data_IF_023498789468
#
_entry.id   IF_023498789468
#
_cell.length_a   1.000
_cell.length_b   1.000
_cell.length_c   1.000
_cell.angle_alpha   90.00
_cell.angle_beta   90.00
_cell.angle_gamma   90.00
#
_symmetry.space_group_name_H-M   'P 1'
#
loop_
_entity.id
_entity.type
_entity.pdbx_description
1 polymer ?
#
# COMPACT_ATOMS: atom_id res chain seq x y z
N UNK A 1 -85.66 4.97 24.22
CA UNK A 1 -85.08 3.92 23.13
C UNK A 1 -85.59 4.38 22.15
N UNK A 2 -84.52 4.41 20.80
CA UNK A 2 -83.91 4.96 19.41
C UNK A 2 -82.79 5.87 19.43
N UNK A 3 -81.69 5.79 19.26
CA UNK A 3 -80.72 6.21 18.19
C UNK A 3 -80.92 7.25 17.22
N UNK A 4 -80.08 8.10 17.05
CA UNK A 4 -80.03 8.64 15.43
C UNK A 4 -78.60 9.24 15.59
N UNK A 5 -76.97 8.96 15.48
CA UNK A 5 -76.34 8.52 14.58
C UNK A 5 -76.40 9.94 13.93
N UNK A 6 -74.67 10.30 14.27
CA UNK A 6 -73.86 11.52 13.87
C UNK A 6 -73.24 11.41 12.15
N UNK A 7 -73.67 11.46 10.90
CA UNK A 7 -73.90 11.11 10.01
C UNK A 7 -72.09 12.21 9.94
N UNK A 8 -71.08 12.05 9.91
CA UNK A 8 -69.67 12.66 9.02
C UNK A 8 -69.70 12.10 7.78
N UNK A 9 -69.67 13.71 6.90
CA UNK A 9 -69.47 13.45 5.65
C UNK A 9 -67.88 12.46 5.19
N UNK A 10 -68.15 12.01 4.71
CA UNK A 10 -66.85 11.18 3.62
C UNK A 10 -67.41 11.33 2.48
N UNK A 11 -67.18 12.41 2.20
CA UNK A 11 -67.29 12.98 0.36
C UNK A 11 -66.15 13.66 -0.32
N UNK A 12 -65.07 13.48 0.28
CA UNK A 12 -63.86 14.11 -0.36
C UNK A 12 -62.47 13.20 -1.01
N UNK A 13 -62.91 12.05 -1.02
CA UNK A 13 -61.57 11.30 -1.73
C UNK A 13 -61.87 9.99 -2.64
N UNK A 14 -62.85 10.32 -3.34
CA UNK A 14 -63.25 9.13 -4.81
C UNK A 14 -64.25 9.87 -5.92
N UNK A 15 -63.75 11.08 -6.00
CA UNK A 15 -63.98 11.52 -7.19
C UNK A 15 -62.56 11.78 -8.49
N UNK A 16 -62.92 10.93 -9.76
CA UNK A 16 -62.21 11.03 -10.79
C UNK A 16 -61.06 12.84 -11.17
N UNK A 17 -60.33 13.10 -10.72
CA UNK A 17 -59.86 14.36 -11.63
C UNK A 17 -59.27 14.01 -12.96
N UNK A 18 -60.40 15.23 -13.84
CA UNK A 18 -59.58 15.29 -14.78
C UNK A 18 -58.67 16.11 -15.35
N UNK A 19 -57.26 15.30 -16.78
CA UNK A 19 -56.50 15.88 -16.56
C UNK A 19 -56.67 17.44 -16.40
N UNK A 20 -55.61 18.23 -16.28
CA UNK A 20 -55.94 19.86 -17.03
C UNK A 20 -55.49 20.43 -18.06
N UNK A 21 -55.02 18.77 -19.22
CA UNK A 21 -54.70 19.05 -20.70
C UNK A 21 -56.02 18.44 -21.65
N UNK A 22 -57.05 17.86 -20.95
CA UNK A 22 -57.78 17.33 -21.45
C UNK A 22 -57.61 15.70 -22.22
N UNK A 23 -56.67 15.40 -21.90
CA UNK A 23 -56.42 13.88 -22.45
C UNK A 23 -56.89 12.54 -21.74
N UNK A 24 -57.42 11.69 -21.92
CA UNK A 24 -58.46 10.12 -21.83
C UNK A 24 -58.19 9.72 -20.43
N UNK A 25 -59.08 10.12 -19.55
CA UNK A 25 -58.95 9.59 -18.65
C UNK A 25 -58.84 7.34 -18.42
N UNK A 26 -59.02 7.23 -19.80
CA UNK A 26 -58.68 5.96 -20.00
C UNK A 26 -57.07 5.29 -19.94
N UNK A 27 -56.21 6.33 -19.64
CA UNK A 27 -54.84 5.97 -20.01
C UNK A 27 -54.61 5.17 -18.38
N UNK A 28 -54.61 3.84 -18.12
CA UNK A 28 -53.97 2.75 -16.87
C UNK A 28 -52.39 2.88 -17.21
N UNK A 29 -52.22 4.15 -16.83
CA UNK A 29 -50.32 4.37 -16.25
C UNK A 29 -50.07 3.02 -15.34
N UNK A 30 -50.87 2.83 -14.57
CA UNK A 30 -50.71 1.57 -13.53
C UNK A 30 -51.69 0.23 -13.51
N UNK A 31 -51.37 -0.65 -14.55
CA UNK A 31 -52.04 -1.63 -15.09
C UNK A 31 -51.72 -2.91 -13.90
N UNK A 32 -52.13 -3.55 -13.19
CA UNK A 32 -52.41 -4.94 -12.23
C UNK A 32 -50.92 -5.31 -12.41
N UNK A 33 -50.12 -6.01 -11.43
CA UNK A 33 -48.63 -6.01 -11.55
C UNK A 33 -48.03 -5.19 -12.10
N UNK A 34 -48.26 -3.52 -11.97
CA UNK A 34 -47.11 -2.90 -12.37
C UNK A 34 -45.81 -2.58 -11.85
N UNK A 35 -46.12 -3.44 -9.70
CA UNK A 35 -44.79 -3.64 -9.00
C UNK A 35 -44.49 -4.56 -9.07
N UNK A 36 -44.71 -6.17 -9.77
CA UNK A 36 -44.40 -7.33 -9.98
C UNK A 36 -43.23 -7.82 -11.08
N UNK A 37 -42.35 -7.48 -10.54
CA UNK A 37 -41.16 -7.92 -11.59
C UNK A 37 -41.61 -9.24 -12.82
N UNK A 38 -42.39 -10.04 -12.36
CA UNK A 38 -42.55 -11.08 -13.68
C UNK A 38 -43.59 -10.47 -14.40
N UNK A 39 -44.38 -9.94 -13.69
CA UNK A 39 -45.07 -9.50 -14.78
C UNK A 39 -45.23 -8.68 -16.22
N UNK A 40 -45.93 -8.74 -16.79
CA UNK A 40 -45.53 -7.95 -18.57
C UNK A 40 -46.13 -6.37 -18.36
N UNK A 41 -46.77 -6.40 -17.14
CA UNK A 41 -47.25 -5.07 -16.58
C UNK A 41 -46.35 -4.17 -15.63
N UNK A 42 -44.97 -4.94 -15.50
CA UNK A 42 -44.35 -4.15 -15.07
C UNK A 42 -43.70 -2.67 -15.34
N UNK A 43 -43.25 -1.65 -14.39
CA UNK A 43 -42.68 -0.78 -14.23
C UNK A 43 -42.15 -0.37 -15.01
N UNK A 44 -40.60 -1.50 -15.43
CA UNK A 44 -39.61 -1.53 -15.85
C UNK A 44 -39.75 -2.19 -17.40
N UNK A 45 -40.34 -2.57 -17.77
CA UNK A 45 -40.95 -3.08 -18.91
C UNK A 45 -41.80 -1.80 -19.82
N UNK A 46 -42.32 -1.15 -18.81
CA UNK A 46 -43.23 -0.14 -18.80
C UNK A 46 -42.59 1.41 -19.31
N UNK A 47 -41.62 1.75 -18.67
CA UNK A 47 -40.42 2.00 -18.97
C UNK A 47 -39.45 2.58 -20.21
N UNK A 48 -39.35 0.47 -20.64
CA UNK A 48 -38.72 0.94 -22.01
C UNK A 48 -39.58 0.69 -22.96
N UNK A 49 -40.88 0.54 -22.88
CA UNK A 49 -42.08 0.54 -23.88
C UNK A 49 -42.19 1.91 -24.21
N UNK A 50 -41.67 3.26 -23.07
CA UNK A 50 -41.66 4.75 -23.26
C UNK A 50 -40.79 5.06 -23.38
N UNK A 51 -39.60 4.10 -24.48
CA UNK A 51 -37.81 4.58 -24.70
C UNK A 51 -37.93 5.45 -23.59
N UNK A 52 -37.43 4.99 -22.60
CA UNK A 52 -36.95 4.89 -21.17
C UNK A 52 -37.43 6.42 -20.58
N UNK A 53 -38.10 7.17 -20.82
CA UNK A 53 -38.67 8.15 -20.68
C UNK A 53 -39.33 8.13 -19.45
N UNK A 54 -38.91 9.05 -18.52
CA UNK A 54 -39.22 9.13 -16.87
C UNK A 54 -39.93 10.65 -17.01
N UNK A 55 -40.31 11.20 -18.21
CA UNK A 55 -41.42 12.92 -18.75
C UNK A 55 -42.84 12.34 -18.17
N UNK A 56 -43.34 11.04 -18.45
CA UNK A 56 -44.40 10.83 -18.03
C UNK A 56 -44.96 10.87 -16.20
N UNK A 57 -44.07 10.20 -15.99
CA UNK A 57 -44.12 9.21 -14.21
C UNK A 57 -43.94 10.85 -13.71
N UNK A 58 -42.78 12.06 -14.03
CA UNK A 58 -42.49 12.67 -13.23
C UNK A 58 -43.80 13.98 -13.25
N UNK A 59 -44.56 13.87 -13.80
CA UNK A 59 -45.71 14.77 -13.77
C UNK A 59 -46.95 14.62 -12.77
N UNK A 60 -46.90 13.57 -11.99
CA UNK A 60 -47.48 13.25 -10.92
C UNK A 60 -46.80 12.40 -10.38
N UNK A 61 -45.66 12.21 -9.43
CA UNK A 61 -44.83 11.48 -8.70
C UNK A 61 -43.68 12.37 -8.74
N UNK A 62 -43.44 13.43 -9.04
CA UNK A 62 -42.41 14.89 -9.25
C UNK A 62 -41.64 14.51 -9.24
N UNK A 63 -40.73 15.56 -10.07
CA UNK A 63 -39.15 15.21 -10.24
C UNK A 63 -37.89 14.84 -9.95
N UNK A 64 -38.06 15.12 -8.59
CA UNK A 64 -37.46 13.90 -7.63
C UNK A 64 -37.98 12.48 -7.29
N UNK A 65 -38.80 12.12 -7.38
CA UNK A 65 -39.68 10.82 -7.81
C UNK A 65 -39.90 10.57 -6.12
N UNK A 66 -40.15 11.41 -5.07
CA UNK A 66 -40.38 11.73 -3.60
C UNK A 66 -42.05 11.51 -3.59
N UNK A 67 -42.73 11.38 -4.77
CA UNK A 67 -44.00 11.05 -4.56
C UNK A 67 -45.50 11.87 -4.80
N UNK A 68 -44.90 13.60 -5.01
CA UNK A 68 -45.32 14.59 -5.80
C UNK A 68 -46.70 14.62 -5.47
N UNK A 69 -47.91 14.84 -6.41
CA UNK A 69 -48.92 15.30 -6.44
C UNK A 69 -49.79 13.64 -5.95
N UNK A 70 -49.03 11.86 -6.46
CA UNK A 70 -49.63 10.80 -6.38
C UNK A 70 -49.31 10.71 -5.00
N UNK A 71 -48.77 11.45 -3.81
CA UNK A 71 -48.53 10.54 -2.76
C UNK A 71 -47.69 9.38 -2.37
N UNK A 72 -47.53 8.66 -3.68
CA UNK A 72 -47.04 7.25 -3.80
C UNK A 72 -45.48 7.82 -4.33
N UNK A 73 -43.94 7.53 -3.55
CA UNK A 73 -42.51 7.79 -4.10
C UNK A 73 -42.00 5.99 -4.11
N UNK A 74 -41.43 6.69 -5.09
CA UNK A 74 -40.30 6.06 -5.62
C UNK A 74 -39.03 5.33 -5.00
N UNK A 75 -38.93 6.32 -3.95
CA UNK A 75 -37.57 6.12 -3.38
C UNK A 75 -38.29 4.77 -2.03
N UNK A 76 -38.64 4.50 -2.08
CA UNK A 76 -39.19 3.29 -0.75
C UNK A 76 -39.14 1.99 -1.57
N UNK A 77 -38.69 2.16 -2.83
CA UNK A 77 -37.72 0.49 -3.37
C UNK A 77 -36.55 1.03 -4.28
N UNK A 78 -36.61 2.30 -4.26
CA UNK A 78 -35.00 3.14 -5.39
C UNK A 78 -34.66 3.66 -4.10
N UNK A 79 -33.47 3.55 -3.47
CA UNK A 79 -33.33 4.69 -2.77
C UNK A 79 -32.63 5.65 -2.70
N UNK A 80 -31.67 5.21 -3.94
CA UNK A 80 -30.74 6.61 -4.89
C UNK A 80 -31.66 7.29 -5.73
N UNK A 81 -33.11 6.56 -5.89
CA UNK A 81 -33.56 7.39 -7.36
C UNK A 81 -33.88 6.70 -8.05
N UNK A 82 -34.82 6.31 -8.91
CA UNK A 82 -34.80 5.49 -10.34
C UNK A 82 -34.53 6.29 -11.53
N UNK A 83 -33.28 7.02 -11.48
CA UNK A 83 -32.62 7.86 -12.61
C UNK A 83 -31.23 7.55 -12.02
N UNK A 84 -31.06 7.30 -10.87
CA UNK A 84 -29.67 6.62 -10.65
C UNK A 84 -29.04 5.32 -11.50
N UNK A 85 -27.47 5.18 -11.29
CA UNK A 85 -26.85 4.64 -12.38
C UNK A 85 -27.00 3.01 -11.54
N UNK A 86 -27.01 3.20 -10.24
CA UNK A 86 -27.04 1.52 -9.22
C UNK A 86 -28.37 1.04 -9.28
N UNK A 87 -29.44 2.02 -9.66
CA UNK A 87 -31.02 1.38 -9.65
C UNK A 87 -30.92 0.68 -11.35
N UNK A 88 -30.30 0.57 -12.46
CA UNK A 88 -30.44 0.17 -13.35
C UNK A 88 -29.55 -0.89 -13.84
N UNK A 89 -28.04 -0.78 -13.28
CA UNK A 89 -26.60 -1.30 -13.26
C UNK A 89 -26.80 -2.35 -11.85
N UNK A 90 -26.61 -2.28 -10.95
CA UNK A 90 -26.95 -2.40 -9.52
C UNK A 90 -25.10 -2.55 -9.43
N UNK A 91 -24.36 -3.66 -8.50
CA UNK A 91 -23.42 -3.20 -8.74
C UNK A 91 -22.44 -3.80 -10.06
N UNK A 92 -22.68 -3.46 -11.00
CA UNK A 92 -22.10 -3.61 -12.13
C UNK A 92 -22.58 -4.82 -13.13
N UNK A 93 -21.60 -5.10 -14.21
CA UNK A 93 -21.60 -6.35 -15.00
C UNK A 93 -20.90 -6.97 -14.49
N UNK A 94 -21.33 -8.39 -14.71
CA UNK A 94 -21.18 -10.18 -14.13
C UNK A 94 -20.36 -10.97 -15.34
N UNK A 95 -20.54 -10.23 -16.40
CA UNK A 95 -20.10 -10.87 -17.03
C UNK A 95 -18.87 -11.56 -18.20
N UNK A 96 -18.13 -12.48 -18.53
CA UNK A 96 -16.82 -12.17 -19.55
C UNK A 96 -15.66 -11.70 -18.56
N UNK A 97 -14.93 -10.91 -18.92
CA UNK A 97 -13.71 -9.87 -18.10
C UNK A 97 -13.98 -9.68 -17.00
N UNK A 98 -15.53 -8.77 -16.95
CA UNK A 98 -15.61 -7.65 -16.00
C UNK A 98 -15.55 -8.83 -14.53
N UNK A 99 -15.81 -9.92 -14.51
CA UNK A 99 -15.66 -10.55 -13.16
C UNK A 99 -14.35 -11.09 -12.79
N UNK A 100 -13.19 -10.47 -13.30
CA UNK A 100 -11.77 -10.13 -13.34
C UNK A 100 -11.45 -9.07 -13.08
N UNK A 101 -11.99 -8.32 -13.47
CA UNK A 101 -11.71 -6.91 -13.36
C UNK A 101 -11.77 -5.71 -12.49
N UNK A 102 -12.81 -6.19 -11.78
CA UNK A 102 -13.54 -5.17 -10.96
C UNK A 102 -12.85 -4.92 -9.63
N UNK A 103 -11.53 -5.28 -9.31
CA UNK A 103 -10.95 -5.15 -8.41
C UNK A 103 -9.26 -4.84 -8.96
N UNK A 104 -9.51 -3.81 -9.37
CA UNK A 104 -8.28 -3.70 -10.10
C UNK A 104 -7.98 -2.13 -11.68
N UNK A 105 -9.28 -2.70 -12.03
CA UNK A 105 -9.99 -1.29 -13.36
C UNK A 105 -11.55 -0.75 -12.60
N UNK A 106 -11.37 0.29 -13.36
CA UNK A 106 -12.41 1.05 -13.22
C UNK A 106 -13.17 1.05 -14.51
N UNK A 107 -14.78 1.40 -14.63
CA UNK A 107 -15.33 1.31 -15.70
C UNK A 107 -14.98 2.70 -16.99
N UNK A 108 -14.00 3.56 -16.52
CA UNK A 108 -13.69 4.65 -17.71
C UNK A 108 -12.02 4.25 -17.97
N UNK A 109 -11.79 2.73 -17.33
CA UNK A 109 -10.63 2.09 -18.21
C UNK A 109 -10.78 1.37 -19.52
N UNK A 110 -12.33 0.86 -19.35
CA UNK A 110 -12.63 0.59 -20.48
C UNK A 110 -14.15 1.01 -21.53
N UNK A 111 -14.52 1.89 -21.06
CA UNK A 111 -16.04 2.19 -21.27
C UNK A 111 -16.13 4.02 -21.41
N UNK A 112 -17.03 4.43 -21.99
CA UNK A 112 -17.52 5.92 -21.64
C UNK A 112 -18.66 6.17 -20.76
N UNK A 113 -18.12 6.05 -19.79
CA UNK A 113 -19.49 6.08 -18.50
C UNK A 113 -20.29 7.83 -18.44
N UNK A 114 -21.49 7.19 -18.93
CA UNK A 114 -22.22 9.03 -19.12
C UNK A 114 -22.32 9.57 -17.83
N UNK A 115 -22.70 11.27 -17.84
CA UNK A 115 -22.82 11.49 -16.55
C UNK A 115 -24.32 11.51 -16.06
N UNK A 116 -25.22 10.91 -16.71
CA UNK A 116 -27.09 10.81 -16.38
C UNK A 116 -27.01 9.84 -17.51
N UNK A 117 -28.25 8.97 -16.99
CA UNK A 117 -28.83 7.61 -17.63
C UNK A 117 -29.07 8.34 -18.91
N UNK A 118 -29.48 9.49 -19.48
CA UNK A 118 -30.41 9.81 -21.08
C UNK A 118 -29.42 10.77 -21.12
N UNK A 119 -28.01 10.34 -21.20
CA UNK A 119 -27.46 10.94 -22.25
C UNK A 119 -26.99 10.28 -23.50
N UNK A 120 -26.97 11.28 -24.32
CA UNK A 120 -26.94 10.88 -25.77
C UNK A 120 -25.88 9.50 -26.01
N UNK A 121 -25.94 8.18 -26.54
CA UNK A 121 -25.16 7.23 -26.91
C UNK A 121 -25.11 6.40 -25.38
N UNK A 122 -25.99 6.45 -24.75
CA UNK A 122 -26.46 5.61 -23.78
C UNK A 122 -27.37 4.54 -24.11
N UNK A 123 -28.65 4.84 -22.89
CA UNK A 123 -30.12 4.44 -23.31
C UNK A 123 -30.81 4.90 -24.54
N UNK A 124 -30.67 6.09 -24.30
CA UNK A 124 -31.25 7.13 -25.15
C UNK A 124 -30.11 7.17 -26.87
N UNK A 125 -31.16 6.46 -27.95
CA UNK A 125 -30.21 6.44 -29.20
C UNK A 125 -29.40 5.83 -29.63
N UNK A 126 -28.76 4.40 -28.72
CA UNK A 126 -27.65 3.60 -28.97
C UNK A 126 -28.16 2.62 -28.85
N UNK A 127 -27.81 1.53 -29.39
CA UNK A 127 -28.63 -0.08 -29.05
C UNK A 127 -27.23 -0.36 -28.41
N UNK A 128 -27.55 -1.60 -27.30
CA UNK A 128 -26.62 -2.58 -26.53
C UNK A 128 -25.75 -3.54 -27.85
N UNK A 129 -24.78 -4.07 -27.30
CA UNK A 129 -23.85 -3.37 -25.95
C UNK A 129 -22.96 -2.00 -25.93
N UNK A 130 -22.75 -1.70 -24.50
CA UNK A 130 -21.96 -0.16 -24.14
C UNK A 130 -20.84 -0.35 -25.06
N UNK A 131 -20.14 0.51 -25.55
CA UNK A 131 -19.06 0.95 -27.13
C UNK A 131 -18.01 0.83 -26.03
N UNK A 132 -17.47 -0.31 -26.02
CA UNK A 132 -15.82 -0.24 -25.56
C UNK A 132 -14.68 0.74 -26.03
N UNK A 133 -14.07 1.64 -25.17
CA UNK A 133 -13.33 2.66 -25.37
C UNK A 133 -12.45 2.08 -24.10
N UNK A 134 -10.67 2.82 -24.60
CA UNK A 134 -9.94 2.46 -24.03
C UNK A 134 -9.58 3.73 -23.31
N UNK A 135 -8.79 3.78 -22.27
CA UNK A 135 -8.82 4.83 -21.33
C UNK A 135 -7.23 5.34 -21.42
N UNK A 136 -6.18 5.63 -20.76
CA UNK A 136 -5.23 6.02 -20.65
C UNK A 136 -4.11 5.07 -20.01
N UNK A 137 -4.86 4.34 -19.46
CA UNK A 137 -3.94 3.29 -18.45
C UNK A 137 -3.69 2.04 -19.66
N UNK A 138 -4.89 1.83 -20.76
CA UNK A 138 -4.93 0.94 -21.59
C UNK A 138 -3.58 0.92 -22.56
N UNK A 139 -3.80 2.40 -22.84
CA UNK A 139 -2.35 2.97 -23.72
C UNK A 139 -0.97 3.21 -22.87
N UNK A 140 -0.97 2.52 -21.77
CA UNK A 140 0.32 2.57 -21.02
C UNK A 140 1.67 1.71 -22.23
N UNK A 141 2.43 2.35 -22.63
CA UNK A 141 3.68 1.31 -23.57
C UNK A 141 4.95 1.71 -22.64
N UNK A 142 5.32 0.67 -22.69
CA UNK A 142 6.22 -0.12 -21.82
C UNK A 142 7.76 -0.09 -22.41
N UNK A 143 7.74 -0.77 -23.87
CA UNK A 143 8.61 -0.46 -24.92
C UNK A 143 8.21 0.08 -26.38
N UNK A 144 8.05 1.14 -26.95
CA UNK A 144 7.41 1.57 -28.35
C UNK A 144 7.91 0.30 -29.10
N UNK A 145 8.67 -0.56 -29.29
CA UNK A 145 9.14 -1.17 -30.34
C UNK A 145 8.19 -2.50 -30.13
N UNK A 146 7.18 -2.58 -29.35
CA UNK A 146 6.44 -3.89 -29.03
C UNK A 146 4.80 -3.28 -29.30
N UNK A 147 4.51 -1.98 -29.49
CA UNK A 147 3.58 -1.75 -30.11
C UNK A 147 2.92 -1.47 -31.24
N UNK A 148 2.46 -1.99 -31.85
CA UNK A 148 2.08 -2.05 -32.75
C UNK A 148 0.64 -0.70 -33.46
N UNK A 149 -0.22 -0.72 -32.80
CA UNK A 149 -1.29 0.12 -32.43
C UNK A 149 -1.66 0.80 -31.75
N UNK A 150 -2.92 1.70 -31.23
CA UNK A 150 -3.78 1.96 -30.05
C UNK A 150 -4.09 0.55 -29.79
N UNK A 151 -4.90 0.36 -28.34
CA UNK A 151 -5.31 -0.44 -27.87
C UNK A 151 -7.05 -0.51 -28.54
N UNK A 152 -7.00 -1.47 -29.14
CA UNK A 152 -8.15 -2.07 -29.60
C UNK A 152 -8.90 -3.39 -29.51
N UNK A 153 -10.49 -3.51 -29.09
CA UNK A 153 -11.34 -4.50 -29.42
C UNK A 153 -12.40 -4.88 -30.78
N UNK A 154 -11.91 -6.29 -30.71
CA UNK A 154 -12.84 -6.25 -32.31
C UNK A 154 -13.13 -8.09 -32.26
N UNK A 155 -14.54 -7.75 -32.53
CA UNK A 155 -15.18 -9.78 -32.91
C UNK A 155 -14.58 -10.19 -30.94
N UNK A 156 -14.77 -9.15 -30.07
CA UNK A 156 -14.41 -10.51 -28.64
C UNK A 156 -13.07 -10.79 -28.28
N UNK A 157 -11.80 -9.83 -29.39
CA UNK A 157 -11.06 -10.06 -29.11
C UNK A 157 -10.03 -8.79 -28.39
N UNK A 158 -9.29 -8.07 -27.39
CA UNK A 158 -8.86 -6.99 -27.02
C UNK A 158 -7.15 -7.49 -27.75
N UNK A 159 -7.02 -6.40 -28.26
CA UNK A 159 -5.63 -6.03 -28.86
C UNK A 159 -4.51 -4.60 -28.64
N UNK A 160 -3.28 -5.24 -28.70
CA UNK A 160 -2.37 -4.00 -27.66
C UNK A 160 -2.58 -2.98 -26.86
N UNK A 161 -3.55 -3.64 -25.83
CA UNK A 161 -3.43 -3.32 -24.22
C UNK A 161 -2.28 -3.59 -23.54
N UNK A 162 -2.11 -2.55 -22.88
CA UNK A 162 -1.30 -2.67 -22.12
C UNK A 162 -0.91 -4.07 -20.65
N UNK A 163 -1.86 -4.15 -20.02
CA UNK A 163 -2.40 -5.41 -19.26
C UNK A 163 -2.36 -6.85 -19.99
N UNK A 164 -2.31 -6.94 -21.24
CA UNK A 164 -2.39 -7.96 -21.98
C UNK A 164 -3.02 -7.39 -23.75
N UNK A 165 -1.52 -7.89 -23.99
CA UNK A 165 -1.36 -8.31 -26.07
C UNK A 165 -0.53 -7.81 -26.07
N UNK A 166 -0.33 -7.38 -27.40
CA UNK A 166 1.53 -7.75 -28.12
C UNK A 166 2.26 -6.77 -27.35
N UNK A 167 1.95 -5.91 -26.49
CA UNK A 167 2.52 -5.13 -26.35
C UNK A 167 3.67 -5.53 -24.86
N UNK A 168 3.20 -6.91 -24.39
CA UNK A 168 4.10 -7.40 -23.74
C UNK A 168 5.10 -8.49 -24.49
N UNK A 169 6.28 -8.36 -24.36
CA UNK A 169 7.78 -9.20 -25.02
C UNK A 169 7.94 -10.30 -24.41
N UNK A 170 7.34 -11.09 -23.14
CA UNK A 170 7.60 -12.01 -22.88
C UNK A 170 6.94 -13.28 -23.20
N UNK A 171 7.50 -14.53 -23.70
CA UNK A 171 6.37 -15.78 -23.86
C UNK A 171 5.54 -16.26 -23.21
N UNK A 172 5.41 -15.97 -21.95
CA UNK A 172 4.66 -16.45 -21.14
C UNK A 172 3.36 -15.47 -20.74
N UNK A 173 3.52 -14.07 -21.22
CA UNK A 173 2.84 -13.02 -21.08
C UNK A 173 1.08 -13.88 -21.92
N UNK A 174 0.15 -12.82 -21.61
CA UNK A 174 -1.14 -13.28 -22.17
C UNK A 174 -1.22 -12.35 -23.34
N UNK A 175 -1.02 -12.82 -24.87
CA UNK A 175 -1.23 -12.55 -25.71
C UNK A 175 -2.32 -12.45 -25.98
N UNK A 176 -3.39 -11.49 -26.18
CA UNK A 176 -4.33 -10.67 -26.82
C UNK A 176 -5.43 -11.81 -26.46
N UNK A 177 -6.44 -11.67 -25.30
CA UNK A 177 -7.31 -12.65 -24.95
C UNK A 177 -8.69 -12.36 -25.18
N UNK A 178 -8.98 -13.27 -25.32
CA UNK A 178 -10.77 -13.20 -25.96
C UNK A 178 -11.35 -12.62 -24.45
N UNK A 179 -12.11 -11.90 -24.83
CA UNK A 179 -13.34 -11.24 -23.42
C UNK A 179 -14.07 -12.14 -22.68
N UNK A 180 -14.41 -13.78 -22.97
CA UNK A 180 -15.22 -14.75 -22.89
C UNK A 180 -13.77 -16.06 -22.42
N UNK A 181 -12.52 -15.37 -22.10
CA UNK A 181 -11.65 -16.52 -22.12
C UNK A 181 -11.09 -16.87 -20.37
N UNK A 182 -11.47 -18.15 -19.80
CA UNK A 182 -11.07 -18.48 -18.65
C UNK A 182 -9.83 -18.20 -18.21
N UNK A 183 -9.12 -17.04 -17.41
CA UNK A 183 -7.69 -16.77 -17.65
C UNK A 183 -6.62 -17.88 -16.71
N UNK A 184 -5.24 -17.81 -17.35
CA UNK A 184 -4.46 -18.57 -16.83
C UNK A 184 -3.50 -17.66 -16.63
N UNK A 185 -3.04 -18.45 -15.34
CA UNK A 185 -1.94 -17.70 -14.31
C UNK A 185 -1.50 -16.58 -13.15
N UNK A 186 -0.75 -16.16 -12.91
CA UNK A 186 -0.42 -15.26 -11.81
C UNK A 186 0.42 -13.78 -12.39
N UNK A 187 1.58 -13.32 -11.70
CA UNK A 187 2.27 -12.31 -11.87
C UNK A 187 2.90 -12.89 -13.36
N UNK A 188 2.91 -14.38 -13.85
CA UNK A 188 3.85 -14.68 -15.15
C UNK A 188 2.94 -14.35 -16.29
N UNK A 189 1.58 -13.37 -16.04
CA UNK A 189 0.96 -13.36 -16.90
C UNK A 189 1.36 -11.74 -17.82
N UNK A 190 2.12 -10.92 -16.84
CA UNK A 190 2.60 -9.66 -17.65
C UNK A 190 4.19 -9.85 -17.94
N UNK A 191 5.14 -10.60 -16.87
CA UNK A 191 6.26 -10.68 -16.93
C UNK A 191 6.76 -12.35 -16.51
N UNK A 192 8.35 -12.12 -17.22
CA UNK A 192 9.06 -13.25 -16.25
C UNK A 192 8.82 -13.51 -14.62
N UNK A 193 8.18 -14.59 -13.43
CA UNK A 193 8.79 -14.50 -12.22
C UNK A 193 9.53 -15.42 -12.07
N UNK A 194 10.56 -14.67 -11.43
CA UNK A 194 11.09 -13.37 -11.18
C UNK A 194 11.41 -13.08 -12.83
N UNK A 195 11.41 -11.91 -13.23
CA UNK A 195 11.86 -11.03 -14.23
C UNK A 195 13.03 -11.54 -14.82
N UNK A 196 13.71 -11.50 -15.81
CA UNK A 196 15.17 -11.90 -16.66
C UNK A 196 16.08 -11.18 -15.71
N UNK A 197 15.68 -9.96 -15.53
CA UNK A 197 17.00 -8.87 -15.02
C UNK A 197 17.21 -9.20 -13.04
N UNK A 198 16.55 -9.93 -12.68
CA UNK A 198 16.49 -10.16 -11.17
C UNK A 198 17.78 -10.84 -10.65
N UNK A 199 18.83 -9.93 -9.81
CA UNK A 199 19.71 -10.79 -9.36
C UNK A 199 19.92 -11.48 -8.38
N UNK A 200 18.78 -11.67 -7.54
CA UNK A 200 18.00 -12.95 -6.41
C UNK A 200 16.78 -13.84 -6.71
N UNK A 201 16.71 -14.52 -5.66
CA UNK A 201 15.00 -15.01 -6.21
C UNK A 201 14.47 -15.31 -4.34
N UNK A 202 15.28 -14.14 -4.00
CA UNK A 202 14.70 -14.01 -2.54
C UNK A 202 13.11 -13.11 -2.00
N UNK A 203 12.54 -13.48 -2.72
CA UNK A 203 11.17 -12.50 -3.26
C UNK A 203 10.30 -11.31 -1.95
N UNK A 204 10.55 -12.15 -1.19
CA UNK A 204 9.92 -11.28 -0.10
C UNK A 204 10.75 -10.59 0.72
N UNK A 205 11.87 -10.01 0.84
CA UNK A 205 12.97 -9.75 1.37
C UNK A 205 12.71 -8.59 0.41
N UNK A 206 12.64 -8.86 -0.99
CA UNK A 206 12.58 -7.41 -1.47
C UNK A 206 11.05 -6.98 -1.72
N UNK A 207 10.10 -7.42 -2.25
CA UNK A 207 8.75 -7.34 -2.23
C UNK A 207 7.99 -7.74 -1.29
N UNK A 208 7.07 -6.90 -1.13
CA UNK A 208 5.95 -7.26 -0.04
C UNK A 208 4.98 -8.17 -0.59
N UNK A 209 4.37 -9.40 -0.05
CA UNK A 209 3.48 -10.10 -0.62
C UNK A 209 2.08 -9.90 -0.90
N UNK A 210 1.72 -8.48 -0.89
CA UNK A 210 0.50 -7.94 -1.70
C UNK A 210 1.08 -7.21 -3.02
N UNK A 211 0.85 -8.40 -3.96
CA UNK A 211 1.33 -7.89 -5.41
C UNK A 211 0.96 -6.97 -5.74
N UNK A 212 2.65 -5.43 -6.25
CA UNK A 212 2.42 -4.74 -6.63
C UNK A 212 2.78 -4.96 -8.10
N UNK A 213 2.39 -4.11 -9.17
CA UNK A 213 2.37 -3.29 -9.64
C UNK A 213 1.79 -2.77 -10.85
N UNK A 214 0.48 -2.97 -11.23
CA UNK A 214 -0.01 -2.63 -12.35
C UNK A 214 -0.36 -1.11 -12.58
N UNK A 215 -0.10 -0.30 -11.80
CA UNK A 215 0.31 0.96 -11.83
C UNK A 215 1.66 1.28 -12.68
N UNK A 216 2.41 0.15 -12.90
CA UNK A 216 4.32 0.08 -13.70
C UNK A 216 4.83 1.08 -12.41
N UNK A 217 4.86 0.75 -11.24
CA UNK A 217 6.08 1.68 -10.64
C UNK A 217 6.40 0.40 -9.28
N UNK A 218 7.81 0.32 -9.65
CA UNK A 218 8.16 -1.41 -9.01
C UNK A 218 8.71 -0.65 -7.19
N UNK A 219 7.63 -0.46 -5.93
CA UNK A 219 8.10 -0.64 -5.24
C UNK A 219 9.52 -2.05 -4.40
N UNK A 220 10.28 -1.53 -4.33
CA UNK A 220 11.21 -2.57 -3.23
C UNK A 220 11.27 -1.84 -2.09
N UNK A 221 11.26 -3.13 -1.26
CA UNK A 221 11.34 -2.59 0.09
C UNK A 221 9.82 -2.02 0.12
N UNK A 222 10.22 -2.63 2.19
CA UNK A 222 8.55 -2.08 2.60
C UNK A 222 8.39 -0.85 2.64
N UNK A 223 9.55 0.11 2.58
CA UNK A 223 9.58 1.69 2.64
C UNK A 223 10.78 2.19 1.87
N UNK A 224 10.49 3.36 1.57
CA UNK A 224 11.86 3.92 1.24
C UNK A 224 12.94 4.11 1.93
N UNK A 225 14.08 3.99 1.33
CA UNK A 225 15.58 3.96 1.56
C UNK A 225 15.73 2.60 2.55
N UNK A 226 16.98 2.76 3.33
CA UNK A 226 17.60 1.64 3.83
C UNK A 226 16.52 0.61 4.87
N UNK A 227 16.02 1.25 5.73
CA UNK A 227 15.20 0.97 6.57
C UNK A 227 14.21 -0.03 5.69
N UNK A 228 13.73 -0.10 4.48
CA UNK A 228 12.90 -0.80 3.66
C UNK A 228 13.34 -2.12 3.58
N UNK A 229 13.91 -2.77 3.37
CA UNK A 229 14.83 -4.17 3.41
C UNK A 229 15.24 -4.46 4.84
N UNK A 230 16.12 -3.53 5.98
CA UNK A 230 17.19 -4.14 6.88
C UNK A 230 16.61 -3.28 8.12
N UNK A 231 16.64 -3.75 9.43
CA UNK A 231 16.44 -2.78 10.19
C UNK A 231 15.05 -1.80 10.89
N UNK A 232 14.85 -0.71 10.91
CA UNK A 232 13.61 -0.49 11.01
C UNK A 232 13.20 1.06 10.77
N UNK A 233 11.82 1.80 11.10
CA UNK A 233 11.51 3.11 10.80
C UNK A 233 12.49 3.86 11.70
N UNK A 234 13.82 3.63 12.81
CA UNK A 234 14.29 4.51 13.62
C UNK A 234 15.87 4.42 13.03
N UNK A 235 16.59 3.42 12.24
CA UNK A 235 17.77 3.56 12.21
C UNK A 235 17.45 2.08 10.75
N UNK A 236 18.42 2.23 9.79
CA UNK A 236 18.30 0.46 9.61
C UNK A 236 19.29 -0.33 9.50
N UNK A 237 20.15 0.37 10.70
CA UNK A 237 20.80 -1.07 11.44
C UNK A 237 19.89 -2.10 11.93
N UNK A 238 19.47 -3.57 12.10
CA UNK A 238 19.19 -4.14 12.38
C UNK A 238 18.95 -3.78 13.40
N UNK A 239 16.96 -3.89 14.18
CA UNK A 239 16.52 -5.27 15.01
C UNK A 239 16.13 -6.21 13.80
N UNK A 240 15.19 -5.52 12.63
CA UNK A 240 15.03 -7.02 12.18
C UNK A 240 16.26 -7.04 10.64
N UNK A 241 16.86 -8.16 10.85
CA UNK A 241 17.47 -9.12 9.82
C UNK A 241 16.81 -9.06 8.59
N UNK A 242 17.27 -9.39 7.37
CA UNK A 242 17.02 -10.12 6.26
C UNK A 242 15.78 -11.31 6.13
N UNK A 243 16.25 -12.17 7.23
CA UNK A 243 15.92 -13.14 7.69
C UNK A 243 14.51 -13.22 8.79
N UNK A 244 14.09 -11.60 8.81
CA UNK A 244 12.87 -11.77 9.84
C UNK A 244 13.55 -11.58 11.60
N UNK A 245 14.83 -12.27 11.54
CA UNK A 245 14.93 -11.76 12.92
C UNK A 245 15.00 -10.83 13.70
N UNK A 246 13.98 -10.73 15.52
CA UNK A 246 14.36 -9.45 15.82
C UNK A 246 15.23 -9.78 16.57
N UNK A 247 15.76 -10.68 17.18
CA UNK A 247 16.49 -10.85 18.93
C UNK A 247 18.11 -10.48 18.57
N UNK A 248 18.45 -10.35 19.22
CA UNK A 248 20.19 -9.74 19.38
C UNK A 248 21.00 -11.05 19.85
N UNK A 249 20.11 -12.09 19.87
CA UNK A 249 20.53 -13.35 19.48
C UNK A 249 20.91 -13.91 18.42
N UNK A 250 20.26 -13.40 17.10
CA UNK A 250 21.04 -13.76 15.60
C UNK A 250 21.54 -12.84 15.23
N UNK A 251 22.58 -13.43 14.54
CA UNK A 251 23.85 -13.05 14.00
C UNK A 251 24.02 -11.59 13.35
N UNK A 252 22.57 -11.90 12.61
CA UNK A 252 21.82 -10.73 12.10
C UNK A 252 21.50 -9.40 12.62
N UNK A 253 21.30 -9.75 13.62
CA UNK A 253 20.67 -8.83 14.48
C UNK A 253 22.09 -8.17 15.56
N UNK A 254 22.60 -9.00 15.84
CA UNK A 254 23.36 -8.91 17.33
C UNK A 254 23.69 -7.56 17.85
N UNK A 255 24.62 -6.84 18.23
CA UNK A 255 24.92 -5.83 19.14
C UNK A 255 25.21 -4.60 18.30
N UNK A 256 23.85 -4.22 16.49
CA UNK A 256 23.72 -3.50 15.85
C UNK A 256 23.52 -2.30 16.45
N UNK A 257 22.41 -2.11 17.48
CA UNK A 257 22.12 -0.97 18.15
C UNK A 257 22.61 -0.87 19.31
N UNK A 258 23.33 -1.95 20.15
CA UNK A 258 24.11 -0.94 21.20
C UNK A 258 25.63 -0.63 20.45
N UNK A 259 25.69 -0.51 19.09
CA UNK A 259 26.66 0.39 18.33
C UNK A 259 26.55 1.86 17.88
N UNK A 260 25.35 2.26 17.25
CA UNK A 260 25.06 3.32 17.15
C UNK A 260 24.02 4.21 18.45
N UNK A 261 23.32 3.49 19.19
CA UNK A 261 22.48 3.86 20.18
C UNK A 261 23.24 4.34 21.28
N UNK A 262 24.24 4.19 21.95
CA UNK A 262 25.05 4.24 22.66
C UNK A 262 24.65 4.18 23.69
N UNK A 263 24.13 3.40 24.52
CA UNK A 263 23.25 2.90 25.62
C UNK A 263 24.39 3.59 27.15
N UNK A 264 25.71 3.48 26.97
CA UNK A 264 26.11 4.03 27.85
C UNK A 264 26.55 5.27 27.90
N UNK A 265 26.56 5.88 27.02
CA UNK A 265 26.87 7.27 26.98
C UNK A 265 28.55 7.67 26.86
N UNK A 266 29.22 6.69 26.58
CA UNK A 266 30.89 6.67 26.82
C UNK A 266 31.89 7.46 25.79
N UNK A 267 30.72 7.22 24.50
CA UNK A 267 31.15 7.65 23.22
C UNK A 267 30.03 8.26 22.18
N UNK A 268 30.47 8.56 21.07
CA UNK A 268 29.35 9.07 20.18
C UNK A 268 29.02 7.60 19.39
N UNK A 269 27.90 7.72 19.04
CA UNK A 269 27.18 6.56 17.93
C UNK A 269 29.17 6.04 16.47
N UNK A 270 28.61 5.01 15.98
CA UNK A 270 29.79 4.17 15.20
C UNK A 270 28.87 4.27 13.50
N UNK A 271 30.00 5.35 12.94
CA UNK A 271 29.23 5.14 11.65
C UNK A 271 29.10 3.40 11.27
N UNK A 272 28.09 3.11 10.02
CA UNK A 272 27.81 1.97 9.50
C UNK A 272 29.36 1.48 8.85
N UNK A 273 30.10 2.56 7.80
CA UNK A 273 30.90 2.56 7.10
C UNK A 273 32.68 1.85 7.98
N UNK A 274 32.34 2.13 9.06
CA UNK A 274 33.55 1.06 10.44
C UNK A 274 33.42 -0.53 9.86
N UNK A 275 32.25 -0.49 9.99
CA UNK A 275 31.90 -2.15 9.33
C UNK A 275 32.03 -3.00 8.35
N UNK A 276 30.88 -2.01 7.57
CA UNK A 276 30.74 -2.14 6.29
C UNK A 276 31.19 -1.40 5.04
N UNK A 277 31.13 -1.77 3.80
CA UNK A 277 30.72 -1.00 2.49
C UNK A 277 29.71 -0.57 2.68
N UNK A 278 28.96 1.01 3.12
CA UNK A 278 28.07 1.48 2.66
C UNK A 278 27.14 1.74 1.01
N UNK A 279 26.21 0.78 0.96
CA UNK A 279 26.15 1.08 -0.43
C UNK A 279 25.37 2.67 -0.70
N UNK A 280 25.69 3.52 -1.51
CA UNK A 280 24.97 4.51 -1.66
C UNK A 280 23.56 4.16 -2.80
N UNK A 281 23.27 2.73 -3.34
CA UNK A 281 22.41 3.20 -4.04
C UNK A 281 21.73 1.08 -3.80
N UNK A 282 20.56 1.25 -4.40
CA UNK A 282 20.37 -0.65 -4.21
C UNK A 282 21.38 -1.05 -4.53
N UNK A 283 21.39 -1.01 -6.29
CA UNK A 283 22.16 -1.66 -7.09
C UNK A 283 23.30 -1.27 -7.34
N UNK A 284 24.36 -0.56 -6.33
CA UNK A 284 25.52 -0.54 -5.86
C UNK A 284 26.10 -2.12 -5.86
N UNK A 285 27.61 -2.28 -6.91
CA UNK A 285 28.24 -3.65 -6.68
C UNK A 285 28.47 -3.99 -5.11
N UNK A 286 27.93 -5.29 -5.06
CA UNK A 286 28.28 -5.36 -3.33
C UNK A 286 27.39 -5.83 -2.87
N UNK A 287 26.31 -5.13 -3.04
CA UNK A 287 24.77 -4.90 -2.25
C UNK A 287 23.31 -6.13 -2.88
N UNK A 288 23.01 -6.01 -3.63
CA UNK A 288 21.45 -7.24 -4.15
C UNK A 288 22.00 -7.85 -5.53
N UNK A 289 23.88 -7.34 -5.78
CA UNK A 289 24.05 -8.37 -6.44
C UNK A 289 25.05 -9.47 -6.11
N UNK A 290 25.40 -9.20 -4.53
CA UNK A 290 25.90 -10.42 -3.85
C UNK A 290 25.08 -11.13 -3.26
N UNK A 291 26.03 -12.46 -2.75
CA UNK A 291 25.30 -13.40 -1.89
C UNK A 291 25.36 -13.20 -0.30
N UNK A 292 24.35 -13.49 0.25
CA UNK A 292 24.33 -12.92 1.93
C UNK A 292 25.37 -13.95 2.78
N UNK A 293 25.83 -13.33 3.58
CA UNK A 293 25.78 -12.22 4.21
C UNK A 293 26.26 -11.10 3.84
N UNK A 294 25.81 -9.57 4.72
CA UNK A 294 26.50 -8.28 4.06
C UNK A 294 28.26 -8.34 4.86
N UNK A 295 29.19 -8.24 3.48
CA UNK A 295 30.54 -8.23 3.65
C UNK A 295 30.62 -7.36 5.09
N UNK A 296 31.51 -8.16 5.91
CA UNK A 296 32.35 -7.10 7.33
C UNK A 296 33.97 -6.57 6.80
N UNK A 297 34.02 -5.75 6.49
CA UNK A 297 35.74 -4.99 6.98
C UNK A 297 36.64 -6.01 7.28
N UNK A 298 37.72 -6.43 6.66
CA UNK A 298 38.66 -7.21 6.76
C UNK A 298 39.25 -5.93 8.68
N UNK A 299 39.39 -5.26 8.02
CA UNK A 299 40.06 -4.25 9.08
C UNK A 299 39.31 -4.25 10.77
N UNK A 300 38.86 -4.85 10.54
CA UNK A 300 37.92 -5.28 12.53
C UNK A 300 38.42 -6.74 12.82
N UNK A 301 39.19 -7.64 12.28
CA UNK A 301 39.27 -8.53 12.16
C UNK A 301 38.07 -9.88 12.25
N UNK A 302 36.77 -9.64 12.16
CA UNK A 302 35.74 -9.92 11.81
C UNK A 302 35.96 -12.04 11.60
N UNK A 303 35.98 -12.66 12.72
CA UNK A 303 35.76 -13.79 12.75
C UNK A 303 34.12 -14.34 12.74
N UNK A 304 33.34 -15.05 11.68
CA UNK A 304 32.10 -15.30 11.38
C UNK A 304 31.62 -16.53 12.57
N UNK A 305 32.53 -16.94 12.67
CA UNK A 305 32.19 -18.27 13.46
C UNK A 305 32.43 -18.28 14.65
N UNK A 306 33.02 -17.73 14.84
CA UNK A 306 33.73 -17.04 16.92
C UNK A 306 33.01 -15.97 16.87
N UNK A 307 31.77 -14.88 15.98
CA UNK A 307 31.39 -13.82 16.38
C UNK A 307 31.96 -13.04 17.08
N UNK A 308 33.43 -12.41 16.49
CA UNK A 308 34.10 -11.75 17.17
C UNK A 308 34.72 -10.82 16.32
N UNK A 309 35.16 -9.86 16.50
CA UNK A 309 36.14 -8.95 16.20
C UNK A 309 37.79 -9.25 16.72
N UNK A 310 38.72 -9.21 16.29
CA UNK A 310 40.06 -9.74 16.73
C UNK A 310 41.16 -8.39 16.86
N UNK A 311 40.93 -8.05 15.94
CA UNK A 311 41.11 -6.32 15.89
C UNK A 311 40.49 -4.98 15.86
N UNK A 312 39.18 -5.50 16.61
CA UNK A 312 38.10 -4.01 17.13
C UNK A 312 39.11 -2.98 18.20
N UNK A 313 39.68 -2.29 18.05
CA UNK A 313 40.50 -1.64 19.15
C UNK A 313 39.68 -1.25 20.39
N UNK A 314 38.22 -1.32 20.58
CA UNK A 314 37.48 -1.07 21.94
C UNK A 314 37.28 -2.27 22.50
N UNK A 315 37.17 -3.29 22.36
CA UNK A 315 36.83 -4.61 22.91
C UNK A 315 38.07 -5.66 23.49
N UNK A 316 39.20 -5.13 22.52
CA UNK A 316 40.78 -5.96 22.74
C UNK A 316 40.72 -7.16 23.74
N UNK A 317 40.60 -7.03 24.58
CA UNK A 317 41.24 -8.47 25.54
C UNK A 317 39.29 -9.06 26.01
N UNK A 318 38.35 -8.45 26.40
CA UNK A 318 37.36 -8.87 26.78
C UNK A 318 36.42 -9.73 25.21
N UNK A 319 37.01 -9.10 24.08
CA UNK A 319 36.45 -10.07 22.92
C UNK A 319 34.96 -10.76 22.60
N UNK A 320 33.95 -10.03 23.55
CA UNK A 320 32.68 -9.86 23.18
C UNK A 320 31.85 -10.48 22.18
N UNK A 321 31.02 -12.02 22.10
CA UNK A 321 30.24 -12.30 21.43
C UNK A 321 29.19 -11.59 20.48
N UNK A 322 29.24 -11.19 19.56
CA UNK A 322 27.96 -10.35 19.12
C UNK A 322 26.72 -10.37 19.04
N UNK A 323 27.02 -11.72 18.97
CA UNK A 323 25.03 -12.04 19.55
C UNK A 323 24.96 -12.11 21.05
N UNK A 324 25.79 -12.14 22.17
CA UNK A 324 26.16 -11.98 23.62
C UNK A 324 25.53 -10.33 24.35
N UNK A 325 24.60 -10.15 25.04
CA UNK A 325 24.66 -9.20 26.04
C UNK A 325 25.66 -9.16 26.95
N UNK A 326 26.28 -8.20 26.75
CA UNK A 326 27.54 -7.50 27.47
C UNK A 326 27.28 -5.84 27.91
N UNK A 327 27.65 -5.71 29.02
CA UNK A 327 28.32 -3.93 29.43
C UNK A 327 29.56 -4.12 28.73
N UNK A 328 29.95 -3.16 28.28
CA UNK A 328 31.67 -2.86 28.31
C UNK A 328 32.07 -2.35 29.59
N UNK A 329 32.75 -2.93 30.63
CA UNK A 329 33.03 -2.17 31.78
C UNK A 329 34.51 -0.99 31.58
N UNK A 330 34.75 0.05 32.45
CA UNK A 330 35.72 1.00 32.36
C UNK A 330 37.02 -0.27 32.47
N UNK A 331 38.44 0.02 31.39
CA UNK A 331 39.39 -0.73 32.12
C UNK A 331 39.19 -1.58 30.60
N UNK A 332 38.04 -2.19 30.18
CA UNK A 332 38.80 -3.28 29.24
C UNK A 332 38.62 -2.90 27.29
N UNK A 333 38.67 -1.14 27.29
CA UNK A 333 39.06 -0.59 26.02
C UNK A 333 40.69 -0.37 26.26
N UNK A 334 41.10 0.19 27.45
CA UNK A 334 42.06 0.30 28.01
C UNK A 334 42.59 0.05 29.50
N UNK A 335 43.80 0.21 30.20
CA UNK A 335 43.80 -0.24 31.57
C UNK A 335 42.96 1.32 32.48
N UNK A 336 42.68 0.96 32.99
CA UNK A 336 41.82 1.37 34.33
C UNK A 336 41.74 1.80 35.49
N UNK A 337 43.66 2.36 36.27
CA UNK A 337 44.26 3.22 35.94
C UNK A 337 45.44 3.26 35.20
N UNK A 338 45.96 3.81 33.92
CA UNK A 338 46.94 3.27 33.24
C UNK A 338 48.03 2.29 33.72
N UNK A 339 48.93 1.51 33.16
CA UNK A 339 49.91 0.89 34.20
C UNK A 339 51.44 1.42 34.17
N UNK A 340 51.12 2.76 34.67
CA UNK A 340 52.07 3.82 35.04
C UNK A 340 52.63 3.80 36.95
N UNK A 341 54.06 4.62 36.46
CA UNK A 341 54.12 4.32 38.28
C UNK A 341 53.55 5.76 39.04
N UNK A 342 53.06 6.31 38.39
CA UNK A 342 52.02 7.33 38.87
C UNK A 342 50.39 7.14 39.10
N UNK A 343 50.15 5.58 38.81
CA UNK A 343 49.24 5.02 39.05
C UNK A 343 48.56 4.09 40.17
N UNK A 344 48.13 3.62 41.14
CA UNK A 344 48.55 2.78 41.54
C UNK A 344 47.06 1.80 41.68
N UNK A 345 46.99 -0.03 41.30
CA UNK A 345 45.69 -0.29 41.15
C UNK A 345 45.11 -0.86 42.21
N UNK A 346 45.20 0.33 43.35
CA UNK A 346 44.52 -0.35 44.73
C UNK A 346 43.73 1.13 45.10
N UNK A 347 44.07 2.48 44.23
CA UNK A 347 43.56 3.98 44.40
C UNK A 347 41.79 4.23 44.06
N UNK A 348 41.05 4.47 44.69
CA UNK A 348 39.79 5.02 44.83
C UNK A 348 39.40 5.28 43.73
N UNK A 349 38.51 5.36 42.81
CA UNK A 349 38.08 6.40 42.00
C UNK A 349 37.64 7.45 42.44
N UNK A 350 37.26 7.85 43.72
CA UNK A 350 37.29 9.46 44.43
C UNK A 350 38.65 10.42 44.19
N UNK A 351 39.86 9.73 43.84
CA UNK A 351 40.98 9.87 44.41
C UNK A 351 41.49 10.50 42.67
N UNK A 352 40.60 10.24 41.44
CA UNK A 352 41.00 10.44 40.37
C UNK A 352 40.95 11.85 40.26
N UNK A 353 39.73 12.36 40.76
CA UNK A 353 39.40 14.10 40.36
C UNK A 353 40.13 14.60 40.95
N UNK A 354 41.17 14.40 41.78
CA UNK A 354 42.19 15.01 41.97
C UNK A 354 43.49 15.39 41.36
N UNK A 355 43.61 14.91 40.02
CA UNK A 355 44.43 14.78 39.14
C UNK A 355 43.90 14.52 37.72
N UNK A 356 42.41 14.14 37.26
CA UNK A 356 41.47 14.19 36.45
C UNK A 356 40.37 14.82 36.38
N UNK A 357 40.36 16.17 37.29
CA UNK A 357 38.87 17.19 37.60
C UNK A 357 38.18 17.10 36.19
N UNK A 358 38.46 16.89 35.33
CA UNK A 358 37.98 17.30 33.60
C UNK A 358 36.91 15.73 33.14
N UNK A 359 37.10 14.95 33.84
CA UNK A 359 37.18 13.45 33.46
C UNK A 359 36.25 12.58 34.78
N UNK A 360 36.45 13.12 35.88
CA UNK A 360 35.97 12.32 36.91
C UNK A 360 35.45 13.40 38.41
N UNK A 361 34.25 13.47 38.46
CA UNK A 361 33.63 14.27 39.63
C UNK A 361 34.02 13.33 40.95
N UNK A 362 34.66 14.73 42.19
CA UNK A 362 34.75 13.91 43.24
C UNK A 362 34.30 12.80 44.06
N UNK A 363 32.86 12.51 43.29
CA UNK A 363 32.47 11.30 43.50
C UNK A 363 32.97 10.39 43.42
N UNK A 364 34.05 10.06 42.48
CA UNK A 364 34.09 9.25 42.07
C UNK A 364 33.77 9.18 40.39
N UNK A 365 32.56 9.69 39.72
CA UNK A 365 31.36 9.35 39.19
C UNK A 365 32.50 9.65 38.06
N UNK A 366 32.10 9.52 35.89
CA UNK A 366 32.88 9.65 35.01
C UNK A 366 32.28 11.59 35.02
N UNK A 367 33.04 12.02 34.42
CA UNK A 367 32.12 13.37 33.85
C UNK A 367 31.77 13.37 32.08
N UNK A 368 30.82 12.95 31.71
CA UNK A 368 29.72 13.11 30.66
C UNK A 368 29.39 14.77 30.38
N UNK A 369 30.18 14.66 29.00
CA UNK A 369 29.77 16.26 28.64
C UNK A 369 29.05 16.45 27.07
N UNK A 370 27.68 17.20 27.38
CA UNK A 370 27.08 16.81 26.13
C UNK A 370 27.74 17.56 24.72
N UNK A 371 27.51 16.49 23.78
CA UNK A 371 28.17 16.77 22.20
C UNK A 371 27.01 16.62 21.41
N UNK A 372 27.01 17.19 20.10
CA UNK A 372 25.94 17.25 18.69
C UNK A 372 25.72 15.39 18.33
N UNK A 373 26.65 14.76 19.37
CA UNK A 373 27.08 12.79 18.57
C UNK A 373 26.20 12.23 20.40
N UNK A 374 25.70 13.37 21.03
CA UNK A 374 25.43 12.27 22.58
C UNK A 374 26.53 13.14 23.86
N UNK A 375 26.20 12.76 24.61
CA UNK A 375 27.35 12.46 25.74
C UNK A 375 28.22 11.81 25.66
N UNK A 376 29.62 12.04 25.97
CA UNK A 376 30.72 12.09 25.38
C UNK A 376 31.68 12.04 26.79
N UNK A 377 32.57 11.26 26.89
CA UNK A 377 33.84 11.65 27.78
C UNK A 377 34.93 12.24 27.63
N UNK A 378 36.13 13.01 27.86
CA UNK A 378 37.27 13.57 27.73
C UNK A 378 38.19 12.48 27.67
N UNK A 379 38.03 11.27 27.72
CA UNK A 379 38.80 10.25 27.72
C UNK A 379 38.58 9.22 26.36
N UNK A 380 37.74 9.49 25.41
CA UNK A 380 37.32 8.49 24.52
C UNK A 380 37.67 9.12 22.70
N UNK A 381 38.68 10.48 22.86
CA UNK A 381 38.96 11.02 21.03
C UNK A 381 40.28 9.97 20.98
N UNK A 382 41.16 9.37 22.18
CA UNK A 382 42.22 9.14 21.85
C UNK A 382 43.57 9.62 22.60
N UNK A 383 43.24 11.08 23.09
CA UNK A 383 43.76 11.75 23.52
C UNK A 383 44.08 11.98 25.19
N UNK A 384 44.84 11.36 25.98
CA UNK A 384 44.72 11.79 27.09
C UNK A 384 45.46 13.97 27.79
N UNK A 385 44.36 14.06 27.70
CA UNK A 385 44.09 15.84 28.00
C UNK A 385 44.77 15.90 29.81
N UNK A 386 46.03 15.65 29.65
CA UNK A 386 46.56 15.99 31.24
C UNK A 386 46.64 17.34 31.35
N UNK A 387 46.75 18.07 32.27
CA UNK A 387 46.76 19.74 32.67
C UNK A 387 48.32 20.47 32.40
#
# INVERSE_FOLDING_TARGET
MRWLVVIVLVAACAEDRPRPDGGDAGARVHPAGILDPASEAFHGKELARRNWSFTTCARCHGEDFAGGAAKVSCLTCHADGPTACTTCHGDGPTTGAHALHRTGATCVDCHRVPASWDAPGHIVDDAAPAEVTFGARASITLDPAHRAGPPAYEGGRCTNVYCHGDVLPFPTATSEPRWDDTPVGGCNRCHGAPPPDHAQDHCATCHPTSAPHIDGVIQVGSTSGCSGCHGDASSPAPPNDLDGNRLTTALGVGAHRAHLDVPTGLRGPIACATCHLVPATVGAPGHIDSMLPAEVTAGLGWDRAAQTCASAWCHQASRPRWTEAGVVACGTCHGVPPADASHSPSMPLTQCASCHPRTMTPAGTLILTPGPNGPTSEHIDGDVDLL
#
